data_IF_079860567551
#
_entry.id   IF_079860567551
#
_cell.length_a   1.000
_cell.length_b   1.000
_cell.length_c   1.000
_cell.angle_alpha   90.00
_cell.angle_beta   90.00
_cell.angle_gamma   90.00
#
_symmetry.space_group_name_H-M   'P 1'
#
loop_
_entity.id
_entity.type
_entity.pdbx_description
1 polymer ?
#
# COMPACT_ATOMS: atom_id res chain seq x y z
N UNK A 1 -7.83 7.09 -16.88
CA UNK A 1 -8.64 6.92 -15.70
C UNK A 1 -9.29 8.32 -15.68
N UNK A 2 -10.76 8.43 -15.58
CA UNK A 2 -11.57 9.58 -16.09
C UNK A 2 -10.83 10.27 -14.24
N UNK A 3 -11.13 11.77 -14.34
CA UNK A 3 -10.93 12.11 -13.04
C UNK A 3 -12.15 11.77 -12.05
N UNK A 4 -13.33 11.87 -12.24
CA UNK A 4 -13.75 11.68 -11.32
C UNK A 4 -14.04 10.34 -10.74
N UNK A 5 -12.91 9.47 -11.10
CA UNK A 5 -12.85 7.77 -10.31
C UNK A 5 -11.77 8.28 -9.11
N UNK A 6 -10.54 9.50 -9.36
CA UNK A 6 -9.84 9.93 -8.17
C UNK A 6 -10.85 10.67 -7.78
N UNK A 7 -11.78 11.62 -7.83
CA UNK A 7 -12.26 12.35 -7.18
C UNK A 7 -13.11 11.43 -5.72
N UNK A 8 -13.97 10.23 -6.57
CA UNK A 8 -14.80 9.30 -5.23
C UNK A 8 -13.80 9.01 -4.57
N UNK A 9 -12.32 8.40 -5.13
CA UNK A 9 -11.47 7.96 -3.66
C UNK A 9 -11.08 9.02 -2.73
N UNK A 10 -10.90 10.17 -3.24
CA UNK A 10 -10.75 11.27 -2.02
C UNK A 10 -11.48 11.47 -1.27
N UNK A 11 -13.21 11.08 -1.58
CA UNK A 11 -14.57 11.45 -0.52
C UNK A 11 -14.79 9.99 0.21
N UNK A 12 -13.79 8.86 -0.30
CA UNK A 12 -14.28 7.57 0.31
C UNK A 12 -14.06 7.18 1.19
N UNK A 13 -15.04 6.65 2.38
CA UNK A 13 -14.52 6.60 4.17
C UNK A 13 -14.00 5.19 4.11
N UNK A 14 -13.93 4.40 2.94
CA UNK A 14 -12.66 2.97 2.54
C UNK A 14 -11.48 3.52 2.19
N UNK A 15 -11.38 4.23 2.03
CA UNK A 15 -9.53 4.61 1.25
C UNK A 15 -9.27 5.31 1.61
N UNK A 16 -7.83 5.51 1.81
CA UNK A 16 -6.67 6.32 2.46
C UNK A 16 -6.05 6.60 1.27
N UNK A 17 -5.92 7.60 0.93
CA UNK A 17 -4.70 8.38 -0.16
C UNK A 17 -3.89 9.14 0.65
N UNK A 18 -2.61 9.21 0.52
CA UNK A 18 -0.92 9.71 1.13
C UNK A 18 -0.46 9.97 -0.08
N UNK A 19 -0.71 11.29 -0.16
CA UNK A 19 0.88 12.46 -0.81
C UNK A 19 2.24 12.48 0.17
N UNK A 20 3.11 12.42 -0.95
CA UNK A 20 4.49 12.91 -0.29
C UNK A 20 4.80 14.44 -0.95
N UNK A 21 4.68 15.64 -0.20
CA UNK A 21 5.23 16.78 -0.36
C UNK A 21 6.95 16.80 -0.39
N UNK A 22 7.34 18.09 -1.45
CA UNK A 22 8.38 18.37 -1.35
C UNK A 22 8.67 19.77 -1.92
N UNK A 23 9.02 20.88 -0.99
CA UNK A 23 9.44 21.83 -1.24
C UNK A 23 7.81 22.67 -1.76
N UNK A 24 6.45 22.02 -1.14
CA UNK A 24 5.18 22.21 -1.47
C UNK A 24 4.27 21.84 -2.85
N UNK A 25 5.42 20.63 -3.25
CA UNK A 25 5.13 20.12 -4.82
C UNK A 25 4.77 18.64 -4.43
N UNK A 26 3.89 18.04 -5.10
CA UNK A 26 3.20 16.59 -4.59
C UNK A 26 4.35 16.33 -5.52
N UNK A 27 5.01 15.44 -4.58
CA UNK A 27 6.21 14.35 -5.07
C UNK A 27 5.57 13.12 -5.87
N UNK A 28 4.81 12.76 -5.18
CA UNK A 28 4.10 11.46 -5.34
C UNK A 28 2.95 10.88 -4.63
N UNK A 29 2.09 9.27 -4.93
CA UNK A 29 0.78 9.53 -4.18
C UNK A 29 0.72 8.33 -3.94
N UNK A 30 0.20 7.11 -2.78
CA UNK A 30 0.19 5.95 -2.79
C UNK A 30 -1.60 6.13 -2.10
N UNK A 31 -2.26 4.89 -2.63
CA UNK A 31 -3.52 4.25 -2.00
C UNK A 31 -4.00 3.64 -1.30
N UNK A 32 -4.91 2.99 -0.33
CA UNK A 32 -4.71 1.88 0.54
C UNK A 32 -7.04 1.78 0.78
N UNK A 33 -7.07 0.74 -0.02
CA UNK A 33 -8.16 0.58 -0.55
C UNK A 33 -9.09 -0.57 0.64
N UNK A 34 -9.83 -0.35 1.80
CA UNK A 34 -10.47 -1.20 2.40
C UNK A 34 -11.40 -1.76 2.00
N UNK A 35 -11.73 -3.23 1.93
CA UNK A 35 -12.94 -3.88 2.05
C UNK A 35 -13.84 -3.85 3.03
N UNK A 36 -15.82 -3.76 2.39
CA UNK A 36 -16.48 -3.70 3.31
C UNK A 36 -17.22 -4.82 3.78
N UNK A 37 -17.22 -6.00 3.09
CA UNK A 37 -17.44 -6.58 3.45
C UNK A 37 -17.38 -7.58 4.30
N UNK A 38 -18.00 -8.16 4.87
CA UNK A 38 -17.53 -8.70 6.42
C UNK A 38 -16.72 -10.31 6.23
N UNK A 39 -16.46 -11.01 5.69
CA UNK A 39 -15.66 -11.98 5.37
C UNK A 39 -14.44 -11.41 4.40
N UNK A 40 -14.27 -10.55 4.01
CA UNK A 40 -13.27 -9.75 3.55
C UNK A 40 -12.57 -8.44 3.99
N UNK A 41 -13.32 -7.84 5.08
CA UNK A 41 -12.51 -6.61 6.17
C UNK A 41 -11.07 -6.46 6.69
N UNK A 42 -10.73 -8.49 6.28
CA UNK A 42 -9.06 -8.04 7.18
C UNK A 42 -8.33 -8.06 5.76
N UNK A 43 -8.73 -7.73 4.68
CA UNK A 43 -7.65 -7.53 3.57
C UNK A 43 -7.87 -5.70 2.96
N UNK A 44 -6.98 -5.17 2.64
CA UNK A 44 -6.76 -4.06 1.83
C UNK A 44 -5.89 -3.94 0.85
N UNK A 45 -5.94 -3.35 -0.22
CA UNK A 45 -5.55 -3.45 -1.20
C UNK A 45 -4.83 -2.04 -1.56
N UNK A 46 -3.08 -1.99 -1.54
CA UNK A 46 -2.49 -0.97 -1.92
C UNK A 46 -2.87 -0.93 -3.78
N UNK A 47 -2.93 0.72 -3.97
CA UNK A 47 -3.79 0.83 -5.89
C UNK A 47 -3.05 2.08 -5.36
N UNK A 48 -2.77 2.90 -7.15
CA UNK A 48 -2.92 4.60 -6.95
C UNK A 48 -1.20 4.70 -6.88
N UNK A 49 -0.35 3.46 -6.70
CA UNK A 49 1.08 4.37 -6.35
C UNK A 49 1.38 4.82 -7.39
N UNK A 50 1.83 6.40 -7.27
CA UNK A 50 2.88 7.04 -8.59
C UNK A 50 3.95 7.46 -7.70
N UNK A 51 5.24 8.11 -8.77
CA UNK A 51 5.54 9.10 -8.29
C UNK A 51 6.29 10.09 -9.45
N UNK A 52 6.20 11.55 -9.44
CA UNK A 52 6.35 12.19 -10.21
C UNK A 52 8.23 11.77 -10.94
N UNK A 53 8.14 12.31 -12.44
CA UNK A 53 9.48 11.75 -12.64
C UNK A 53 10.73 12.30 -12.25
N UNK A 54 10.24 13.73 -11.88
CA UNK A 54 11.58 14.56 -11.22
C UNK A 54 11.85 14.35 -10.19
N UNK A 55 10.84 13.30 -9.48
CA UNK A 55 10.86 12.67 -7.87
C UNK A 55 11.52 11.44 -7.83
N UNK A 56 11.86 10.62 -8.84
CA UNK A 56 12.12 9.18 -9.23
C UNK A 56 13.13 9.02 -8.66
N UNK A 57 13.76 7.79 -7.84
CA UNK A 57 15.19 7.63 -7.74
C UNK A 57 15.56 8.23 -6.61
N UNK A 58 14.59 9.10 -6.15
CA UNK A 58 14.74 9.62 -4.25
C UNK A 58 14.46 8.50 -3.11
N UNK A 59 13.94 7.29 -3.08
CA UNK A 59 13.22 7.00 -2.15
C UNK A 59 11.93 7.14 -2.08
N UNK A 60 11.57 8.17 -2.70
CA UNK A 60 9.91 8.38 -2.30
C UNK A 60 8.91 7.42 -2.39
N UNK A 61 9.03 5.77 -3.35
CA UNK A 61 8.37 5.16 -3.64
C UNK A 61 8.31 4.67 -2.17
N UNK A 62 9.39 4.20 -1.75
CA UNK A 62 10.02 3.10 -0.70
C UNK A 62 9.17 4.37 0.56
N UNK A 63 8.72 5.08 0.98
CA UNK A 63 8.89 6.39 2.07
C UNK A 63 7.39 5.96 1.89
N UNK A 64 6.73 6.20 0.85
CA UNK A 64 4.97 5.80 0.15
C UNK A 64 4.50 5.05 1.16
N UNK A 65 5.15 3.72 0.40
CA UNK A 65 5.09 2.20 1.02
C UNK A 65 4.49 2.12 2.47
N UNK A 66 5.84 2.52 3.22
CA UNK A 66 6.07 2.82 4.69
C UNK A 66 4.77 3.13 5.25
N UNK A 67 4.42 4.43 4.89
CA UNK A 67 3.60 5.24 4.97
C UNK A 67 2.13 4.44 5.33
N UNK A 68 2.22 4.02 3.89
CA UNK A 68 0.87 2.44 3.67
C UNK A 68 0.96 2.07 4.95
N UNK A 69 1.74 1.17 5.12
CA UNK A 69 2.22 -0.08 5.72
C UNK A 69 1.59 0.50 7.28
N UNK A 70 2.32 1.73 7.49
CA UNK A 70 1.89 2.23 8.89
C UNK A 70 0.88 2.55 9.08
N UNK A 71 -0.20 3.53 7.96
CA UNK A 71 -1.79 3.46 8.19
C UNK A 71 -2.28 1.99 8.63
N UNK A 72 -1.77 0.90 7.64
CA UNK A 72 -2.42 -0.07 7.48
C UNK A 72 -2.31 -0.61 8.93
N UNK A 73 -1.54 -0.52 9.87
CA UNK A 73 -1.30 -1.00 11.50
C UNK A 73 -2.66 -0.18 12.31
N UNK A 74 -2.76 0.94 11.73
CA UNK A 74 -3.79 1.25 12.52
C UNK A 74 -5.07 1.01 12.58
N UNK A 75 -5.37 -0.20 11.62
CA UNK A 75 -6.69 -1.12 11.27
C UNK A 75 -6.87 -2.32 11.92
N UNK A 76 -7.49 -2.69 13.44
CA UNK A 76 -7.11 -3.77 14.14
C UNK A 76 -7.21 -5.42 13.20
N UNK A 77 -8.51 -5.04 12.28
CA UNK A 77 -9.44 -5.91 11.52
C UNK A 77 -8.31 -6.46 10.44
N UNK A 78 -7.49 -5.48 9.97
CA UNK A 78 -6.20 -6.04 9.02
C UNK A 78 -5.33 -6.78 9.29
N UNK A 79 -5.31 -8.32 8.57
CA UNK A 79 -4.77 -9.03 8.13
C UNK A 79 -3.33 -9.05 7.29
N UNK A 80 -3.94 -8.58 6.05
CA UNK A 80 -2.83 -8.86 5.16
C UNK A 80 -3.10 -6.82 4.23
N UNK A 81 -2.08 -7.05 3.16
CA UNK A 81 -2.10 -5.60 1.95
C UNK A 81 -1.91 -6.97 1.00
N UNK A 82 -2.92 -6.71 -0.21
CA UNK A 82 -3.00 -7.26 -1.81
C UNK A 82 -2.19 -5.91 -2.63
N UNK A 83 -1.41 -6.24 -3.80
CA UNK A 83 -1.32 -5.38 -4.83
C UNK A 83 -1.07 -6.10 -5.96
N UNK A 84 -0.93 -5.17 -7.39
CA UNK A 84 -0.85 -6.11 -8.70
C UNK A 84 0.14 -4.81 -9.01
N UNK A 85 0.93 -5.74 -9.67
CA UNK A 85 2.37 -4.94 -10.76
C UNK A 85 2.12 -5.49 -12.02
N UNK A 86 2.20 -4.67 -12.99
CA UNK A 86 1.80 -4.81 -14.48
C UNK A 86 3.46 -5.71 -14.98
N UNK A 87 3.42 -7.06 -15.17
CA UNK A 87 4.83 -7.84 -16.01
C UNK A 87 5.84 -7.09 -16.21
N UNK A 88 7.28 -6.69 -15.70
CA UNK A 88 7.81 -6.26 -17.38
C UNK A 88 8.27 -5.15 -16.19
N UNK A 89 7.44 -4.57 -15.33
CA UNK A 89 7.22 -3.39 -14.07
C UNK A 89 8.67 -3.90 -13.06
N UNK A 90 9.85 -4.12 -13.20
CA UNK A 90 11.18 -4.32 -12.42
C UNK A 90 11.27 -3.34 -11.15
N UNK A 91 11.19 -2.09 -11.27
CA UNK A 91 11.11 -1.28 -10.75
C UNK A 91 10.25 -1.19 -9.30
N UNK A 92 9.13 -1.36 -9.57
CA UNK A 92 7.96 -1.73 -8.65
C UNK A 92 7.79 -2.89 -8.07
N UNK A 93 8.34 -3.77 -8.86
CA UNK A 93 8.11 -5.48 -8.22
C UNK A 93 9.51 -5.42 -7.24
N UNK A 94 10.54 -4.79 -7.36
CA UNK A 94 11.60 -4.64 -6.19
C UNK A 94 11.09 -4.07 -5.43
N UNK A 95 10.64 -2.48 -5.56
CA UNK A 95 10.35 -1.57 -4.64
C UNK A 95 9.03 -2.38 -3.28
N UNK A 96 8.38 -3.59 -3.87
CA UNK A 96 7.24 -3.98 -3.38
C UNK A 96 7.98 -5.16 -2.55
N UNK A 97 9.25 -5.97 -3.38
CA UNK A 97 10.03 -6.97 -2.56
C UNK A 97 10.32 -6.17 -1.24
N UNK A 98 11.19 -5.39 -1.49
CA UNK A 98 12.08 -4.41 -0.35
C UNK A 98 10.96 -3.88 0.44
N UNK A 99 9.48 -3.85 0.51
CA UNK A 99 8.64 -3.42 1.45
C UNK A 99 8.15 -5.09 2.03
N UNK A 100 8.54 -6.18 1.70
CA UNK A 100 8.23 -6.92 2.65
C UNK A 100 7.05 -7.81 1.46
N UNK A 101 6.69 -7.85 0.33
CA UNK A 101 5.55 -7.70 -0.03
C UNK A 101 6.02 -9.03 -1.29
N UNK A 102 5.66 -10.25 -1.22
CA UNK A 102 5.93 -11.33 -1.63
C UNK A 102 4.54 -11.60 -2.98
N UNK A 103 5.01 -12.66 -4.03
CA UNK A 103 4.41 -13.15 -4.69
C UNK A 103 3.98 -14.11 -4.69
N UNK A 104 2.00 -14.19 -5.05
CA UNK A 104 1.85 -14.90 -5.03
C UNK A 104 0.66 -15.90 -6.24
N UNK A 105 0.70 -15.09 -7.32
CA UNK A 105 0.16 -15.81 -8.06
C UNK A 105 0.64 -14.57 -9.70
N UNK A 106 0.11 -14.93 -11.11
CA UNK A 106 0.76 -14.38 -12.03
C UNK A 106 -1.11 -14.79 -12.83
N UNK A 107 -1.30 -13.47 -13.54
CA UNK A 107 -2.56 -13.43 -13.93
C UNK A 107 -2.05 -12.50 -15.01
N UNK A 108 -2.62 -14.51 -16.13
CA UNK A 108 -2.32 -14.21 -18.07
C UNK A 108 -3.05 -13.04 -18.52
N UNK A 109 -2.79 -11.75 -19.34
CA UNK A 109 -3.49 -11.45 -20.26
C UNK A 109 -3.99 -9.65 -19.78
N UNK A 110 -3.84 -9.54 -18.24
CA UNK A 110 -4.90 -9.09 -17.47
C UNK A 110 -5.14 -7.55 -17.73
N UNK A 111 -4.43 -7.11 -18.44
CA UNK A 111 -4.19 -5.69 -18.81
C UNK A 111 -3.90 -5.23 -20.26
N UNK A 112 -5.17 -4.80 -21.42
CA UNK A 112 -4.67 -4.80 -22.89
C UNK A 112 -4.54 -3.00 -22.85
N UNK A 113 -3.36 -2.92 -23.20
CA UNK A 113 -2.67 -1.45 -23.23
C UNK A 113 -2.77 -1.39 -25.01
N UNK A 114 -3.68 -0.60 -25.90
CA UNK A 114 -3.45 -0.43 -27.09
C UNK A 114 -3.70 -1.95 -27.84
N UNK A 115 -3.09 -2.44 -28.53
CA UNK A 115 -2.78 -3.77 -28.95
C UNK A 115 -2.44 -4.69 -28.06
N UNK A 116 -1.31 -4.32 -27.19
CA UNK A 116 -0.42 -4.94 -26.86
C UNK A 116 -1.63 -5.69 -25.32
N UNK A 117 -1.16 -7.16 -24.86
CA UNK A 117 -1.46 -7.33 -23.43
C UNK A 117 -0.08 -7.87 -22.60
N UNK A 118 -0.35 -7.66 -21.34
CA UNK A 118 0.51 -7.30 -20.06
C UNK A 118 -0.14 -8.45 -18.98
N UNK A 119 0.48 -9.04 -18.50
CA UNK A 119 0.36 -10.14 -17.17
C UNK A 119 0.40 -9.29 -16.43
N UNK A 120 -0.74 -9.66 -15.37
CA UNK A 120 -0.16 -8.94 -13.53
C UNK A 120 0.26 -9.95 -12.65
N UNK A 121 1.24 -9.44 -11.94
CA UNK A 121 2.17 -9.96 -10.82
C UNK A 121 1.33 -9.74 -9.79
N UNK A 122 0.75 -10.58 -9.18
CA UNK A 122 -0.09 -10.36 -7.84
C UNK A 122 0.39 -11.03 -6.30
N UNK A 123 1.01 -9.72 -5.81
CA UNK A 123 1.73 -10.00 -4.35
C UNK A 123 0.51 -9.27 -3.19
N UNK A 124 1.58 -9.71 -2.24
CA UNK A 124 0.84 -9.44 -0.52
C UNK A 124 1.80 -9.92 0.41
N UNK A 125 1.37 -8.69 1.59
CA UNK A 125 2.05 -8.68 2.73
C UNK A 125 1.41 -8.56 3.82
N UNK A 126 1.34 -9.41 4.89
CA UNK A 126 1.01 -9.65 6.43
C UNK A 126 1.35 -8.68 6.98
N UNK A 127 -0.28 -8.03 7.84
CA UNK A 127 0.48 -7.06 8.76
C UNK A 127 0.07 -7.59 9.77
N UNK A 128 1.40 -7.45 10.86
CA UNK A 128 1.60 -7.70 11.75
C UNK A 128 1.19 -6.38 12.73
N UNK A 129 0.47 -6.79 13.92
CA UNK A 129 0.25 -5.92 14.92
C UNK A 129 1.91 -5.50 15.96
N UNK A 130 2.16 -4.14 15.69
CA UNK A 130 3.28 -4.04 17.11
C UNK A 130 3.00 -4.61 18.26
N UNK A 131 3.87 -5.34 18.97
CA UNK A 131 3.90 -6.05 19.86
C UNK A 131 3.78 -5.02 20.75
N UNK A 132 2.65 -5.00 21.68
CA UNK A 132 2.41 -4.09 23.07
C UNK A 132 3.99 -4.37 23.97
N UNK A 133 4.49 -3.58 24.00
CA UNK A 133 5.29 -3.98 25.10
C UNK A 133 5.03 -3.61 26.74
N UNK A 134 4.18 -4.37 27.12
CA UNK A 134 4.07 -4.33 28.77
C UNK A 134 5.26 -3.82 29.05
N UNK A 135 5.35 -2.46 29.61
CA UNK A 135 6.34 -2.06 30.80
C UNK A 135 6.05 -2.67 32.24
N UNK A 136 6.16 -3.31 32.77
CA UNK A 136 5.98 -3.62 34.33
C UNK A 136 6.23 -2.46 34.94
N UNK A 137 5.17 -1.93 35.34
CA UNK A 137 5.06 -0.72 36.72
C UNK A 137 5.95 -1.79 37.88
N UNK A 138 6.94 -1.10 37.70
CA UNK A 138 7.72 -1.24 39.15
C UNK A 138 6.57 -0.74 40.53
N UNK A 139 6.44 -1.71 41.40
CA UNK A 139 5.54 -1.51 42.43
C UNK A 139 6.04 -1.29 43.69
N UNK A 140 6.21 0.18 44.38
CA UNK A 140 7.32 0.43 45.47
C UNK A 140 6.26 0.31 46.90
N UNK A 141 6.42 -1.11 47.14
CA UNK A 141 5.24 -1.22 48.55
C UNK A 141 6.06 -2.51 48.79
N UNK A 142 7.37 -2.46 49.31
CA UNK A 142 7.85 -3.57 50.53
C UNK A 142 8.01 -2.60 51.77
N UNK A 143 7.84 -1.81 52.69
CA UNK A 143 8.58 -1.90 53.83
C UNK A 143 8.20 -2.54 55.07
#
# INVERSE_FOLDING_TARGET
>A
MPLSWWEGRLTSKLDVLLGAFEAGKLAGIVGLAFEAREKARHKATLFGMYVSADFRQHGWGHELVQAALAEAQNHPALKLIQLTVTAGNEAAFKLYQRCGFIQFGLEPLAVRVGEDYFDKIHMWRQISMPEIKCEEVDSPLSR
#
